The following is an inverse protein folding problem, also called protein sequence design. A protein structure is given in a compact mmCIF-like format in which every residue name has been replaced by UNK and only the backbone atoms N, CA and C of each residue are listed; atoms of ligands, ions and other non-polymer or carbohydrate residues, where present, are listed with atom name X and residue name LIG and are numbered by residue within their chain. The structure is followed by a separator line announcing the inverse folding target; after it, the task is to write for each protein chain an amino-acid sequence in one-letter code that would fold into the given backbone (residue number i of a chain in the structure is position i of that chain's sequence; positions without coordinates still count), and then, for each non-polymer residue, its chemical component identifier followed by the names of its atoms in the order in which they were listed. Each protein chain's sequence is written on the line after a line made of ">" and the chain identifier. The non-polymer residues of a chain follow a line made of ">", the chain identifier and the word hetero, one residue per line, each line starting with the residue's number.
data_IF_702099238649
#
_entry.id   IF_702099238649
#
_cell.length_a   1.000
_cell.length_b   1.000
_cell.length_c   1.000
_cell.angle_alpha   90.00
_cell.angle_beta   90.00
_cell.angle_gamma   90.00
#
_symmetry.space_group_name_H-M   'P 1'
#
loop_
_entity.id
_entity.type
_entity.pdbx_description
1 polymer ?
#
# COMPACT_ATOMS: atom_id res chain seq x y z
N UNK A 1 0.65 2.18 -30.07
CA UNK A 1 2.08 3.05 -30.10
C UNK A 1 1.69 3.73 -28.18
N UNK A 2 2.61 3.25 -27.51
CA UNK A 2 1.96 3.96 -25.85
C UNK A 2 2.61 4.88 -25.94
N UNK A 3 2.49 6.07 -25.49
CA UNK A 3 2.52 7.30 -25.12
C UNK A 3 3.50 7.55 -24.58
N UNK A 4 5.04 7.66 -24.57
CA UNK A 4 6.69 7.66 -24.11
C UNK A 4 6.38 8.34 -23.19
N UNK A 5 5.55 9.93 -23.07
CA UNK A 5 5.59 11.00 -22.02
C UNK A 5 4.55 10.45 -20.41
N UNK A 6 3.47 9.53 -20.61
CA UNK A 6 3.03 8.87 -19.38
C UNK A 6 3.46 8.01 -19.02
N UNK A 7 4.84 7.39 -19.10
CA UNK A 7 5.74 6.39 -17.94
C UNK A 7 5.48 7.14 -16.63
N UNK A 8 4.80 7.19 -15.57
CA UNK A 8 4.98 7.58 -14.28
C UNK A 8 6.01 6.64 -13.92
N UNK A 9 7.08 7.13 -13.13
CA UNK A 9 8.34 7.08 -12.95
C UNK A 9 7.86 5.41 -12.59
N UNK A 10 8.32 4.15 -12.72
CA UNK A 10 7.99 2.93 -12.75
C UNK A 10 8.20 2.72 -11.06
N UNK A 11 7.37 2.57 -9.89
CA UNK A 11 7.15 2.35 -9.28
C UNK A 11 8.00 1.19 -9.01
N UNK A 12 9.67 1.52 -8.61
CA UNK A 12 10.13 -0.05 -8.41
C UNK A 12 9.86 -0.91 -7.21
N UNK A 13 9.34 -2.14 -7.45
CA UNK A 13 9.33 -2.99 -6.53
C UNK A 13 10.63 -2.71 -5.84
N UNK A 14 9.82 -2.90 -4.38
CA UNK A 14 11.26 -3.23 -3.41
C UNK A 14 11.48 -4.39 -3.75
N UNK A 15 12.84 -4.89 -3.82
CA UNK A 15 13.49 -6.44 -3.80
C UNK A 15 13.04 -7.21 -2.85
N UNK A 16 12.02 -8.18 -2.53
CA UNK A 16 11.63 -9.52 -2.01
C UNK A 16 12.99 -9.35 -0.43
N UNK A 17 14.03 -9.15 -0.89
CA UNK A 17 15.60 -9.48 -0.08
C UNK A 17 15.48 -8.05 0.72
N UNK A 18 14.34 -7.06 0.74
CA UNK A 18 14.94 -6.39 1.31
C UNK A 18 13.79 -6.03 3.02
N UNK A 19 12.65 -6.65 2.85
CA UNK A 19 11.66 -6.90 3.74
C UNK A 19 12.14 -8.07 4.63
N UNK A 20 12.40 -8.25 5.78
CA UNK A 20 13.02 -8.51 6.85
C UNK A 20 12.09 -9.71 7.19
N UNK A 21 10.93 -9.93 6.73
CA UNK A 21 9.94 -11.66 7.33
C UNK A 21 10.15 -12.27 5.71
N UNK A 22 10.44 -11.77 5.15
CA UNK A 22 11.08 -12.94 3.83
C UNK A 22 12.13 -13.23 3.84
N UNK A 23 13.29 -12.78 4.49
CA UNK A 23 14.36 -13.08 4.77
C UNK A 23 14.12 -14.26 5.73
N UNK A 24 13.61 -14.00 6.74
CA UNK A 24 13.77 -15.08 8.12
C UNK A 24 12.95 -16.34 7.55
N UNK A 25 11.74 -16.23 7.08
CA UNK A 25 10.99 -17.50 5.95
C UNK A 25 11.72 -18.04 5.17
N UNK A 26 13.02 -17.75 4.29
CA UNK A 26 13.42 -18.31 3.50
C UNK A 26 14.51 -18.92 4.40
N UNK A 27 15.17 -18.19 5.29
CA UNK A 27 16.54 -18.84 5.97
C UNK A 27 15.99 -20.32 6.93
N UNK A 28 14.29 -19.81 7.59
CA UNK A 28 14.04 -21.43 8.09
C UNK A 28 13.81 -22.12 6.71
N UNK A 29 13.21 -21.97 5.74
CA UNK A 29 12.58 -23.01 4.84
C UNK A 29 14.17 -23.72 4.42
N UNK A 30 15.17 -22.70 4.24
CA UNK A 30 16.37 -23.44 4.06
C UNK A 30 17.16 -24.35 4.97
N UNK A 31 17.19 -23.86 6.13
CA UNK A 31 17.51 -24.39 6.91
C UNK A 31 16.60 -26.26 7.52
N UNK A 32 14.92 -25.67 7.12
CA UNK A 32 14.52 -26.81 6.89
C UNK A 32 14.76 -27.63 6.40
N UNK A 33 14.97 -27.26 5.01
CA UNK A 33 15.04 -28.34 3.90
C UNK A 33 16.95 -28.63 4.18
N UNK A 34 17.79 -28.69 4.28
CA UNK A 34 18.82 -28.66 5.18
C UNK A 34 18.88 -29.71 5.99
N UNK A 35 18.04 -29.48 7.09
CA UNK A 35 17.87 -30.41 7.88
C UNK A 35 16.97 -31.78 7.55
N UNK A 36 16.22 -31.61 7.10
CA UNK A 36 15.76 -32.59 6.16
C UNK A 36 16.35 -33.62 4.91
N UNK A 37 17.09 -33.10 4.46
CA UNK A 37 17.92 -33.85 3.49
C UNK A 37 19.06 -34.20 3.92
N UNK A 38 19.30 -33.83 5.46
CA UNK A 38 20.41 -34.43 5.70
C UNK A 38 20.42 -35.28 6.79
N UNK A 39 19.40 -35.33 7.26
CA UNK A 39 18.57 -36.25 7.63
C UNK A 39 18.89 -37.84 6.58
N UNK A 40 18.51 -37.91 5.41
CA UNK A 40 18.37 -39.05 4.53
C UNK A 40 20.49 -38.98 3.75
N UNK A 41 20.76 -38.26 4.53
CA UNK A 41 22.44 -38.20 4.06
C UNK A 41 23.34 -38.76 4.95
N UNK A 42 22.54 -39.05 6.30
CA UNK A 42 23.30 -39.70 7.50
C UNK A 42 23.35 -38.55 8.41
N UNK A 43 23.20 -37.67 8.35
CA UNK A 43 23.51 -36.43 9.91
C UNK A 43 23.43 -36.97 10.95
N UNK A 44 23.88 -36.98 11.89
CA UNK A 44 23.92 -36.93 13.68
C UNK A 44 22.62 -36.26 13.86
N UNK A 45 21.79 -37.28 14.58
CA UNK A 45 20.47 -36.43 14.99
C UNK A 45 20.98 -35.54 15.90
N UNK A 46 21.63 -35.31 16.52
CA UNK A 46 21.99 -34.09 17.35
C UNK A 46 22.36 -32.65 16.32
N UNK A 47 23.27 -32.45 15.81
CA UNK A 47 22.73 -31.48 14.45
C UNK A 47 21.83 -31.30 13.57
N UNK A 48 21.44 -32.63 13.48
CA UNK A 48 19.59 -32.85 12.73
C UNK A 48 19.16 -31.40 13.48
N UNK A 49 18.78 -31.63 15.03
CA UNK A 49 18.40 -30.71 15.91
C UNK A 49 18.33 -29.54 16.18
N UNK A 50 19.91 -29.38 15.71
CA UNK A 50 20.26 -28.29 16.18
C UNK A 50 19.91 -27.02 15.07
N UNK A 51 19.81 -27.85 13.97
CA UNK A 51 19.43 -26.68 12.55
C UNK A 51 18.03 -27.20 12.35
N UNK A 52 17.04 -27.86 12.96
CA UNK A 52 15.17 -27.55 13.02
C UNK A 52 15.40 -26.86 14.05
N UNK A 53 16.03 -26.29 15.22
CA UNK A 53 15.66 -25.78 16.54
C UNK A 53 15.84 -24.27 15.86
N UNK A 54 17.24 -23.84 14.95
CA UNK A 54 17.56 -22.61 14.44
C UNK A 54 16.56 -22.17 13.59
N UNK A 55 16.03 -23.14 12.75
CA UNK A 55 14.56 -22.75 11.47
C UNK A 55 13.76 -22.24 12.20
N UNK A 56 13.11 -23.12 13.80
CA UNK A 56 11.95 -22.62 14.41
C UNK A 56 11.84 -21.30 15.15
N UNK A 57 13.55 -21.05 15.85
CA UNK A 57 13.81 -19.38 15.98
C UNK A 57 13.58 -18.68 14.68
N UNK A 58 14.31 -18.39 13.73
CA UNK A 58 14.12 -17.65 12.81
C UNK A 58 13.21 -17.60 12.22
N UNK A 59 12.28 -18.50 11.84
CA UNK A 59 10.77 -18.56 10.91
C UNK A 59 9.68 -17.89 12.52
N UNK A 60 10.25 -18.55 13.21
CA UNK A 60 9.29 -18.09 14.76
C UNK A 60 9.50 -16.55 15.43
N UNK A 61 10.58 -16.33 15.09
CA UNK A 61 10.64 -14.34 15.86
C UNK A 61 9.56 -13.78 15.64
N UNK A 62 9.22 -13.39 14.19
CA UNK A 62 7.99 -12.41 13.80
C UNK A 62 6.73 -12.70 14.65
N UNK A 63 6.16 -13.72 14.30
CA UNK A 63 5.04 -14.06 14.78
C UNK A 63 5.00 -14.45 15.72
N UNK A 64 6.06 -14.70 16.34
CA UNK A 64 5.68 -15.39 18.00
C UNK A 64 6.20 -13.88 19.23
N UNK A 65 7.05 -13.01 18.30
CA UNK A 65 6.87 -11.47 19.12
C UNK A 65 5.16 -11.12 18.93
N UNK A 66 4.83 -11.36 17.39
CA UNK A 66 3.02 -10.81 17.29
C UNK A 66 2.01 -11.51 18.52
N UNK A 67 2.13 -12.94 18.63
CA UNK A 67 1.41 -13.85 19.45
C UNK A 67 1.51 -13.16 21.13
N UNK A 68 2.60 -12.62 21.42
CA UNK A 68 2.78 -12.24 22.49
C UNK A 68 2.51 -10.84 22.79
N UNK A 69 2.53 -9.90 21.86
CA UNK A 69 1.84 -9.09 21.77
C UNK A 69 0.85 -9.04 21.90
N UNK A 70 0.26 -9.62 20.90
CA UNK A 70 -1.81 -9.57 21.11
C UNK A 70 -1.52 -10.32 22.08
N UNK A 71 -1.56 -11.37 22.91
CA UNK A 71 -1.73 -11.75 24.49
C UNK A 71 -1.65 -10.90 25.63
N UNK A 72 -0.57 -10.47 25.54
CA UNK A 72 -0.21 -9.21 27.03
C UNK A 72 -1.15 -7.60 26.26
N UNK A 73 -1.08 -7.03 25.29
CA UNK A 73 -2.01 -5.87 25.18
C UNK A 73 -3.12 -5.98 24.76
N UNK A 74 -3.49 -6.68 23.67
CA UNK A 74 -4.75 -6.51 23.41
C UNK A 74 -5.58 -7.78 24.37
N UNK A 75 -4.88 -8.68 25.18
CA UNK A 75 -6.02 -9.78 25.66
C UNK A 75 -6.50 -11.05 24.38
N UNK A 76 -6.11 -10.84 23.17
CA UNK A 76 -6.21 -11.59 22.53
C UNK A 76 -6.16 -12.99 22.05
N UNK A 77 -6.68 -13.83 22.05
CA UNK A 77 -6.08 -15.07 21.40
C UNK A 77 -6.32 -15.62 20.09
N UNK A 78 -5.00 -15.01 18.70
CA UNK A 78 -5.06 -15.41 17.38
C UNK A 78 -4.49 -16.89 17.06
N UNK A 79 -4.44 -16.80 15.82
CA UNK A 79 -4.46 -18.11 15.11
C UNK A 79 -2.65 -17.92 15.62
N UNK A 80 -1.92 -17.15 15.45
CA UNK A 80 -0.58 -16.76 16.18
C UNK A 80 -0.33 -17.36 17.24
N UNK A 81 -1.15 -17.01 18.69
CA UNK A 81 -0.77 -17.89 19.54
C UNK A 81 -0.86 -19.69 19.82
N UNK A 82 -2.19 -20.11 18.71
CA UNK A 82 -2.07 -21.23 18.56
C UNK A 82 -1.02 -22.38 17.67
N UNK A 83 -0.32 -21.75 17.18
CA UNK A 83 0.94 -21.99 15.78
C UNK A 83 2.09 -21.98 16.95
N UNK A 84 2.32 -20.59 17.61
CA UNK A 84 3.20 -20.86 18.50
C UNK A 84 3.52 -21.64 19.89
N UNK A 85 1.79 -22.03 20.24
CA UNK A 85 1.51 -22.88 21.36
C UNK A 85 2.06 -24.67 20.50
N UNK A 86 1.68 -24.66 19.68
CA UNK A 86 1.75 -26.40 18.63
C UNK A 86 3.31 -26.44 18.35
N UNK A 87 4.23 -25.24 18.00
CA UNK A 87 5.51 -25.06 17.83
C UNK A 87 6.68 -25.65 18.87
N UNK A 88 5.76 -24.58 20.13
CA UNK A 88 6.91 -25.44 21.31
C UNK A 88 6.38 -26.69 21.49
N UNK A 89 5.03 -27.24 21.72
CA UNK A 89 4.60 -28.67 22.03
C UNK A 89 4.88 -29.40 21.09
N UNK A 90 5.72 -29.60 19.89
CA UNK A 90 6.33 -30.35 18.75
C UNK A 90 7.53 -30.15 19.64
N UNK A 91 8.24 -29.20 19.84
CA UNK A 91 9.69 -29.19 20.06
C UNK A 91 10.19 -30.02 21.52
N UNK A 92 9.09 -29.72 22.53
CA UNK A 92 8.72 -29.92 23.92
C UNK A 92 9.08 -32.22 23.64
N UNK A 93 8.39 -32.57 22.50
CA UNK A 93 8.29 -33.78 22.36
C UNK A 93 8.98 -34.43 21.02
N UNK A 94 10.07 -33.43 21.05
CA UNK A 94 11.50 -33.90 20.26
C UNK A 94 11.06 -34.35 18.94
N UNK A 95 9.77 -33.37 18.44
CA UNK A 95 9.67 -33.51 17.19
C UNK A 95 9.56 -32.21 16.59
N UNK A 96 10.90 -31.99 16.51
CA UNK A 96 11.55 -30.82 16.10
C UNK A 96 11.37 -30.53 14.52
N UNK A 97 11.33 -31.44 13.64
CA UNK A 97 11.46 -31.80 12.10
C UNK A 97 9.70 -30.95 11.70
N UNK A 98 8.71 -31.22 12.81
CA UNK A 98 6.99 -30.97 12.35
C UNK A 98 7.11 -29.70 13.06
N UNK A 99 7.63 -29.34 14.37
CA UNK A 99 7.82 -27.92 14.42
C UNK A 99 8.58 -26.74 13.80
N UNK A 100 9.92 -27.11 12.89
CA UNK A 100 10.00 -26.35 11.86
C UNK A 100 9.45 -26.39 10.86
N UNK A 101 8.61 -27.57 10.14
CA UNK A 101 7.58 -27.37 9.31
C UNK A 101 6.71 -26.37 9.48
N UNK A 102 5.68 -26.33 10.94
CA UNK A 102 4.87 -26.12 10.85
C UNK A 102 5.22 -24.25 11.04
N UNK A 103 6.52 -23.76 11.68
CA UNK A 103 6.83 -22.50 11.91
C UNK A 103 7.40 -21.88 10.26
N UNK A 104 8.00 -22.72 9.37
CA UNK A 104 8.45 -22.36 8.09
C UNK A 104 7.08 -21.83 7.12
N UNK A 105 6.04 -23.09 7.38
CA UNK A 105 4.67 -22.35 6.40
C UNK A 105 3.84 -21.59 7.48
N UNK A 106 4.13 -20.90 8.34
CA UNK A 106 3.24 -19.89 9.12
C UNK A 106 4.08 -18.62 8.72
N UNK A 107 5.41 -18.67 8.33
CA UNK A 107 6.03 -17.71 8.26
C UNK A 107 6.51 -17.18 6.75
N UNK A 108 6.32 -18.29 5.81
CA UNK A 108 5.98 -17.80 4.32
C UNK A 108 4.89 -17.18 4.51
N UNK A 109 3.39 -17.66 5.18
CA UNK A 109 2.64 -17.19 4.56
C UNK A 109 2.66 -15.63 5.49
N UNK A 110 2.61 -15.19 6.47
CA UNK A 110 3.10 -13.63 6.85
C UNK A 110 4.09 -12.77 6.24
N UNK A 111 5.26 -13.90 5.91
CA UNK A 111 5.96 -12.50 5.06
C UNK A 111 5.29 -12.20 3.25
N UNK A 112 4.51 -13.26 2.87
CA UNK A 112 3.93 -13.36 1.67
C UNK A 112 2.83 -11.80 1.77
N UNK A 113 2.23 -11.84 2.75
CA UNK A 113 1.03 -10.70 3.02
C UNK A 113 2.28 -9.46 3.40
N UNK A 114 3.23 -9.18 4.17
CA UNK A 114 3.71 -8.27 4.44
C UNK A 114 4.25 -7.48 2.92
N UNK A 115 4.94 -8.48 2.42
CA UNK A 115 5.22 -7.91 0.83
C UNK A 115 4.06 -7.14 0.33
N UNK A 116 3.13 -7.75 -0.02
CA UNK A 116 1.58 -7.06 -0.60
C UNK A 116 1.50 -6.25 -0.10
N UNK A 117 1.25 -5.43 1.66
CA UNK A 117 1.15 -4.62 1.88
C UNK A 117 1.75 -3.49 1.78
N UNK A 118 3.54 -3.90 1.80
CA UNK A 118 4.16 -2.73 1.56
C UNK A 118 4.42 -2.19 0.23
N UNK A 119 4.03 -2.63 -0.57
CA UNK A 119 3.69 -2.26 -2.32
C UNK A 119 2.32 -0.96 -2.22
N UNK A 120 1.68 -1.33 -1.38
CA UNK A 120 0.76 -0.34 -1.51
C UNK A 120 0.71 0.95 -0.73
N UNK A 121 1.43 0.92 0.46
CA UNK A 121 2.08 2.43 0.85
C UNK A 121 3.19 2.75 0.08
N UNK A 122 3.79 2.37 -0.68
CA UNK A 122 5.32 3.13 -1.48
C UNK A 122 3.92 3.93 -2.67
N UNK A 123 2.83 3.60 -2.86
CA UNK A 123 2.57 4.03 -3.98
C UNK A 123 1.63 5.46 -3.57
N UNK A 124 1.40 5.80 -2.41
CA UNK A 124 0.85 6.64 -1.48
C UNK A 124 2.08 8.00 -1.39
N UNK A 125 3.36 7.24 -0.99
CA UNK A 125 4.41 8.53 -0.64
C UNK A 125 5.04 9.18 -2.27
N UNK A 126 4.44 8.41 -3.67
CA UNK A 126 4.48 9.25 -4.80
C UNK A 126 3.43 10.51 -4.60
N UNK A 127 2.50 10.43 -4.30
CA UNK A 127 2.09 11.88 -4.09
C UNK A 127 2.45 12.73 -3.43
N UNK A 128 3.10 12.27 -2.09
CA UNK A 128 3.95 13.21 -1.49
C UNK A 128 4.80 14.23 -2.16
N UNK A 129 5.41 13.46 -3.12
CA UNK A 129 6.82 14.10 -4.17
C UNK A 129 5.79 15.33 -5.15
N UNK A 130 4.90 15.19 -5.52
CA UNK A 130 3.82 16.28 -6.22
C UNK A 130 3.77 17.34 -4.92
N UNK A 131 3.97 17.45 -3.80
CA UNK A 131 4.38 18.98 -2.73
C UNK A 131 5.46 19.34 -2.95
N UNK A 132 5.76 21.08 -3.05
CA UNK A 132 6.95 21.89 -2.98
C UNK A 132 7.17 21.43 -1.34
N UNK A 133 8.81 21.17 -1.39
CA UNK A 133 9.40 20.76 0.17
C UNK A 133 9.63 22.64 0.87
N UNK A 134 9.40 23.96 -0.01
CA UNK A 134 9.51 25.24 -0.19
C UNK A 134 8.53 25.86 -0.22
N UNK A 135 8.33 27.03 0.38
CA UNK A 135 7.55 28.18 0.03
C UNK A 135 8.51 29.44 0.20
N UNK A 136 7.84 30.63 -0.67
CA UNK A 136 8.47 31.94 -0.96
C UNK A 136 7.46 32.63 0.07
N UNK A 137 7.55 32.99 1.43
CA UNK A 137 6.74 33.94 2.06
C UNK A 137 6.67 35.41 2.58
N UNK A 138 6.18 35.92 2.21
CA UNK A 138 6.24 37.46 2.47
C UNK A 138 5.88 37.91 3.92
N UNK A 139 6.98 38.03 4.96
CA UNK A 139 6.84 38.72 6.20
C UNK A 139 7.71 39.90 6.20
N UNK A 140 7.17 40.78 6.97
CA UNK A 140 7.70 42.27 7.34
C UNK A 140 8.22 42.71 6.05
N UNK A 141 7.68 42.56 5.08
CA UNK A 141 7.93 42.99 3.68
C UNK A 141 9.25 42.63 2.88
N UNK A 142 9.83 41.30 3.01
CA UNK A 142 10.43 40.48 3.00
C UNK A 142 10.13 39.02 2.64
N UNK A 143 10.69 38.63 1.03
CA UNK A 143 10.29 37.38 0.57
C UNK A 143 11.56 36.57 1.69
N UNK A 144 11.28 35.52 2.33
CA UNK A 144 12.08 34.55 2.56
C UNK A 144 11.07 33.13 2.05
N UNK A 145 12.24 31.83 2.01
CA UNK A 145 12.22 30.74 1.35
C UNK A 145 12.40 30.13 2.92
N UNK A 146 10.58 29.69 3.30
CA UNK A 146 10.41 28.53 4.31
C UNK A 146 10.48 27.65 4.24
N UNK A 147 10.62 26.19 5.17
CA UNK A 147 10.11 25.12 4.67
C UNK A 147 8.54 24.88 4.62
N UNK A 148 7.71 24.14 4.26
CA UNK A 148 6.10 24.25 4.09
C UNK A 148 5.30 23.97 5.44
N UNK A 149 6.25 23.21 5.92
CA UNK A 149 5.66 23.13 7.83
C UNK A 149 5.81 24.20 8.51
N UNK A 150 7.03 25.40 8.27
CA UNK A 150 6.83 26.43 8.68
C UNK A 150 5.19 27.67 8.53
N UNK A 151 4.89 26.90 7.38
CA UNK A 151 3.93 27.97 6.84
C UNK A 151 2.22 27.93 7.65
N UNK A 152 2.40 29.36 8.38
CA UNK A 152 1.18 29.04 9.13
C UNK A 152 -0.68 29.87 8.11
N UNK A 153 -1.59 29.66 8.84
CA UNK A 153 -3.21 30.20 8.11
C UNK A 153 -2.99 31.99 8.56
N UNK A 154 -2.58 32.47 7.56
CA UNK A 154 -3.00 34.16 7.13
C UNK A 154 -1.60 33.94 6.66
N UNK A 155 -0.58 33.44 6.66
CA UNK A 155 0.49 33.86 6.12
C UNK A 155 0.25 34.68 4.12
N UNK A 156 1.65 35.51 3.73
CA UNK A 156 0.89 35.41 2.44
C UNK A 156 2.50 34.60 1.51
N UNK A 157 1.92 34.10 0.90
CA UNK A 157 2.93 33.04 0.13
C UNK A 157 3.00 33.62 -1.83
N UNK A 158 4.02 33.76 -1.83
CA UNK A 158 4.44 33.75 -3.43
C UNK A 158 4.81 32.67 -4.38
N UNK A 159 3.66 32.28 -5.36
CA UNK A 159 3.75 31.29 -6.23
C UNK A 159 4.47 31.82 -7.56
N UNK A 160 5.63 31.51 -7.94
CA UNK A 160 6.47 31.81 -9.03
C UNK A 160 5.45 30.73 -10.27
N UNK A 161 6.10 31.33 -11.91
CA UNK A 161 5.45 30.20 -12.82
C UNK A 161 6.08 29.48 -13.20
N UNK A 162 5.29 28.30 -13.15
CA UNK A 162 5.65 26.99 -13.22
C UNK A 162 5.54 26.36 -11.93
N UNK A 163 5.83 26.97 -10.33
CA UNK A 163 5.35 26.23 -9.17
C UNK A 163 4.60 25.52 -8.83
N UNK A 164 4.54 24.34 -7.73
CA UNK A 164 3.61 24.19 -7.27
C UNK A 164 2.97 24.88 -6.14
N UNK A 165 1.75 25.16 -5.90
CA UNK A 165 1.21 25.52 -4.83
C UNK A 165 1.46 24.93 -3.73
N UNK A 166 1.51 25.80 -2.81
CA UNK A 166 2.47 24.84 -1.33
C UNK A 166 0.68 24.89 -0.32
N UNK A 167 0.29 25.25 0.01
CA UNK A 167 -1.21 25.23 0.79
C UNK A 167 -2.59 25.44 -0.01
N UNK A 168 -3.46 25.18 0.41
CA UNK A 168 -4.58 25.69 -0.10
C UNK A 168 -4.77 27.42 0.59
N UNK A 169 -5.44 28.36 -0.35
CA UNK A 169 -5.22 29.43 -0.33
C UNK A 169 -5.99 29.87 -0.79
N UNK A 170 -6.09 31.57 -1.17
CA UNK A 170 -7.38 32.77 -1.12
C UNK A 170 -6.24 33.77 -2.35
N UNK A 171 -6.20 33.96 -3.81
CA UNK A 171 -5.28 34.81 -4.02
C UNK A 171 -5.04 36.05 -3.81
N UNK A 172 -4.75 36.64 -2.98
CA UNK A 172 -4.85 38.33 -2.92
C UNK A 172 -4.32 39.74 -4.07
N UNK A 173 -3.38 38.48 -4.94
CA UNK A 173 -2.54 39.06 -5.76
C UNK A 173 -1.70 38.84 -6.88
N UNK A 174 -2.14 39.28 -8.52
CA UNK A 174 -1.64 38.54 -9.58
C UNK A 174 -2.74 37.76 -10.24
N UNK A 175 -2.30 37.17 -11.25
CA UNK A 175 -3.48 36.71 -12.06
C UNK A 175 -2.35 35.78 -12.99
N UNK A 176 -2.46 34.33 -12.76
CA UNK A 176 -2.90 33.53 -13.97
C UNK A 176 -3.41 32.30 -13.89
N UNK A 177 -3.05 31.39 -14.64
CA UNK A 177 -3.82 29.93 -15.21
C UNK A 177 -3.22 29.08 -14.39
N UNK A 178 -3.97 28.67 -13.84
CA UNK A 178 -3.43 27.05 -12.63
C UNK A 178 -4.15 25.65 -13.00
N UNK A 179 -3.19 24.94 -13.65
CA UNK A 179 -3.24 23.68 -13.82
C UNK A 179 -3.50 22.90 -12.27
N UNK A 180 -5.31 22.66 -12.53
CA UNK A 180 -5.44 21.80 -11.34
C UNK A 180 -5.62 20.00 -11.46
N UNK A 181 -5.39 19.69 -12.59
CA UNK A 181 -5.50 18.41 -12.78
C UNK A 181 -5.12 17.24 -11.74
N UNK A 182 -3.58 17.49 -10.76
CA UNK A 182 -3.55 16.37 -9.72
C UNK A 182 -4.18 16.59 -8.98
N UNK A 183 -5.53 17.36 -8.38
CA UNK A 183 -6.76 17.59 -7.68
C UNK A 183 -8.07 17.14 -8.30
N UNK A 184 -8.34 17.65 -9.45
CA UNK A 184 -9.51 18.08 -10.10
C UNK A 184 -9.45 16.67 -11.42
N UNK A 185 -8.55 16.36 -11.73
CA UNK A 185 -8.77 15.63 -13.21
C UNK A 185 -8.59 16.18 -14.18
N UNK A 186 -9.21 17.62 -14.03
CA UNK A 186 -9.47 18.38 -15.27
C UNK A 186 -8.44 18.75 -15.75
N UNK A 187 -7.79 18.64 -17.26
CA UNK A 187 -6.31 19.02 -18.32
C UNK A 187 -6.51 20.33 -18.67
N UNK A 188 -7.94 21.10 -18.70
CA UNK A 188 -7.85 22.32 -18.87
C UNK A 188 -7.49 23.48 -17.73
N UNK A 189 -6.45 24.10 -18.19
CA UNK A 189 -5.57 25.10 -16.51
C UNK A 189 -7.35 26.17 -16.46
N UNK A 190 -7.41 26.51 -15.32
CA UNK A 190 -8.22 27.24 -14.70
C UNK A 190 -7.69 28.53 -13.92
N UNK A 191 -8.59 29.72 -14.82
CA UNK A 191 -7.90 31.13 -14.63
C UNK A 191 -8.22 31.82 -12.87
N UNK A 192 -7.23 32.83 -12.50
CA UNK A 192 -7.13 32.57 -10.70
C UNK A 192 -6.99 34.12 -11.45
N UNK A 193 -8.01 35.00 -10.12
CA UNK A 193 -7.67 36.40 -10.31
C UNK A 193 -7.60 36.20 -8.75
N UNK A 194 -7.45 37.82 -8.68
CA UNK A 194 -8.00 37.99 -6.86
C UNK A 194 -8.93 37.29 -6.26
N UNK A 195 -9.24 36.84 -5.03
CA UNK A 195 -10.35 36.49 -4.90
C UNK A 195 -10.86 34.38 -4.97
N UNK A 196 -9.97 34.32 -6.19
CA UNK A 196 -10.15 32.96 -6.51
C UNK A 196 -9.27 32.04 -5.77
N UNK A 197 -10.08 30.59 -5.29
CA UNK A 197 -9.12 29.86 -4.65
C UNK A 197 -8.34 28.78 -5.11
N UNK A 198 -7.06 28.59 -4.58
CA UNK A 198 -6.19 27.44 -5.23
C UNK A 198 -6.06 26.52 -4.30
N UNK A 199 -5.88 25.36 -4.99
CA UNK A 199 -5.53 24.25 -3.86
C UNK A 199 -3.99 23.62 -3.65
N UNK A 200 -3.66 23.12 -2.52
CA UNK A 200 -1.87 23.01 -2.58
C UNK A 200 -1.68 21.47 -3.69
N UNK A 201 -0.60 21.38 -4.15
CA UNK A 201 -0.19 20.82 -5.42
C UNK A 201 -0.42 21.02 -6.75
N UNK A 202 -1.64 21.95 -6.89
CA UNK A 202 -1.58 22.58 -8.56
C UNK A 202 -0.92 23.61 -8.81
N UNK A 203 -0.33 23.15 -10.11
CA UNK A 203 0.52 23.94 -10.81
C UNK A 203 0.54 25.27 -11.01
N UNK A 204 1.24 26.67 -10.68
CA UNK A 204 0.75 27.49 -11.66
C UNK A 204 1.74 28.29 -12.72
N UNK A 205 0.45 28.67 -14.09
CA UNK A 205 0.75 28.58 -14.95
C UNK A 205 2.17 29.64 -15.08
N UNK A 206 1.86 30.46 -15.94
CA UNK A 206 2.68 31.79 -16.26
C UNK A 206 2.93 33.12 -15.55
N UNK A 207 1.59 33.34 -15.08
CA UNK A 207 2.11 34.44 -13.79
C UNK A 207 2.66 34.26 -12.81
N UNK A 208 2.19 35.43 -11.78
CA UNK A 208 2.91 35.39 -10.46
C UNK A 208 1.61 35.05 -9.31
N UNK A 209 1.42 34.22 -8.56
CA UNK A 209 0.83 34.86 -7.56
C UNK A 209 1.04 35.18 -6.07
N UNK A 210 0.10 36.21 -5.20
CA UNK A 210 0.27 36.37 -4.24
C UNK A 210 -0.72 35.47 -3.29
N UNK A 211 -0.54 34.73 -2.39
CA UNK A 211 -1.62 33.78 -1.96
C UNK A 211 -1.74 33.29 -0.72
N UNK A 212 -2.88 33.96 0.41
CA UNK A 212 -3.10 34.15 1.30
C UNK A 212 -3.07 32.64 2.08
N UNK A 213 -2.64 32.12 2.72
CA UNK A 213 -2.55 30.15 3.80
C UNK A 213 -4.09 30.50 4.17
N UNK A 214 -4.99 29.70 3.75
CA UNK A 214 -6.51 29.28 4.68
C UNK A 214 -6.02 28.27 5.59
N UNK A 215 -5.25 27.13 4.90
CA UNK A 215 -4.96 26.05 5.97
C UNK A 215 -3.16 25.48 6.07
N UNK A 216 -2.89 24.78 6.83
CA UNK A 216 -1.68 24.41 7.53
C UNK A 216 -0.96 23.51 6.38
N UNK A 217 -0.09 23.04 6.28
CA UNK A 217 1.01 21.95 5.50
C UNK A 217 -0.05 20.42 5.91
N UNK A 218 -0.79 20.27 7.18
CA UNK A 218 -0.94 19.09 7.37
C UNK A 218 -2.59 19.21 7.39
N UNK A 219 -3.33 20.34 7.20
CA UNK A 219 -4.82 20.19 7.00
C UNK A 219 -5.10 20.23 5.58
N UNK A 220 -4.09 21.03 4.28
CA UNK A 220 -4.40 21.39 3.19
C UNK A 220 -5.55 20.47 2.37
N UNK A 221 -5.93 20.63 1.33
CA UNK A 221 -6.47 19.58 -0.11
C UNK A 221 -6.08 18.46 -0.19
N UNK A 222 -4.49 18.45 -0.14
CA UNK A 222 -3.45 17.01 -0.35
C UNK A 222 -3.79 16.53 0.72
N UNK A 223 -3.52 16.77 1.57
CA UNK A 223 -2.91 15.99 3.06
C UNK A 223 -4.42 15.13 3.42
N UNK A 224 -5.63 15.95 3.29
CA UNK A 224 -6.70 15.14 2.73
C UNK A 224 -6.55 13.72 2.56
N UNK A 225 -6.63 15.12 0.78
CA UNK A 225 -6.96 13.44 0.27
C UNK A 225 -5.92 12.02 0.66
N UNK A 226 -4.64 12.41 1.03
CA UNK A 226 -3.47 11.61 1.39
C UNK A 226 -4.47 10.58 2.78
N UNK A 227 -4.78 11.21 3.30
CA UNK A 227 -5.25 10.63 4.85
C UNK A 227 -6.89 9.73 4.19
N UNK A 228 -7.39 10.33 3.48
CA UNK A 228 -8.65 9.30 3.07
C UNK A 228 -8.32 7.93 2.04
N UNK A 229 -7.02 8.13 1.69
CA UNK A 229 -6.70 7.36 0.53
C UNK A 229 -5.54 6.31 1.54
N UNK A 230 -5.12 6.70 2.81
CA UNK A 230 -4.61 5.98 3.85
C UNK A 230 -5.50 5.41 4.70
N UNK A 231 -6.53 6.05 4.91
CA UNK A 231 -7.79 4.92 5.28
C UNK A 231 -8.31 3.41 4.82
N UNK A 232 -8.57 4.38 3.78
CA UNK A 232 -9.35 3.52 2.92
C UNK A 232 -8.25 2.08 2.50
N UNK A 233 -6.67 2.38 2.23
CA UNK A 233 -5.64 1.34 2.13
C UNK A 233 -5.33 0.85 3.41
N UNK A 234 -5.86 1.32 4.56
CA UNK A 234 -5.30 0.70 5.70
C UNK A 234 -6.03 -0.59 6.18
N UNK A 235 -7.15 -0.87 5.40
CA UNK A 235 -8.43 -1.22 5.71
C UNK A 235 -7.87 -3.05 5.19
N UNK A 236 -8.23 -3.92 6.15
CA UNK A 236 -8.02 -5.22 5.61
C UNK A 236 -8.93 -5.89 4.94
N UNK A 237 -8.23 -6.80 3.95
CA UNK A 237 -9.30 -7.48 3.42
C UNK A 237 -10.53 -8.19 3.96
N UNK A 238 -11.76 -8.75 3.24
CA UNK A 238 -12.77 -9.21 3.80
C UNK A 238 -12.10 -10.68 4.23
N UNK A 239 -11.49 -11.04 3.00
CA UNK A 239 -10.85 -12.75 3.75
C UNK A 239 -9.95 -12.98 4.70
N UNK A 240 -9.14 -11.64 4.42
CA UNK A 240 -8.18 -11.63 5.82
C UNK A 240 -8.84 -11.63 7.49
N UNK A 241 -9.91 -10.62 7.49
CA UNK A 241 -10.67 -10.43 8.25
C UNK A 241 -11.75 -11.46 8.97
N UNK A 242 -11.84 -12.10 7.74
CA UNK A 242 -12.17 -13.79 8.07
C UNK A 242 -11.96 -15.01 8.73
N UNK A 243 -10.21 -14.99 8.44
CA UNK A 243 -9.63 -15.57 9.23
C UNK A 243 -9.04 -14.95 10.49
N UNK A 244 -8.82 -14.02 10.86
CA UNK A 244 -9.31 -12.81 12.19
C UNK A 244 -9.82 -13.58 13.04
N UNK A 245 -11.37 -13.38 12.53
CA UNK A 245 -12.71 -13.90 13.18
C UNK A 245 -12.93 -14.79 13.44
N UNK A 246 -12.55 -15.67 12.63
CA UNK A 246 -12.08 -17.46 12.74
C UNK A 246 -11.10 -17.93 13.55
N UNK A 247 -9.93 -17.10 13.89
CA UNK A 247 -8.79 -17.65 14.43
C UNK A 247 -9.40 -17.21 16.28
N UNK A 248 -9.54 -15.75 16.15
CA UNK A 248 -10.27 -15.29 17.17
C UNK A 248 -11.65 -16.04 18.46
N UNK A 249 -12.25 -17.44 17.57
CA UNK A 249 -12.82 -18.57 18.61
C UNK A 249 -12.17 -19.41 18.46
N UNK A 250 -11.53 -20.03 16.99
CA UNK A 250 -11.10 -21.33 17.18
C UNK A 250 -9.94 -21.42 17.99
N UNK A 251 -9.14 -20.68 18.19
CA UNK A 251 -7.73 -20.72 18.48
C UNK A 251 -8.01 -21.11 20.53
N UNK A 252 -8.58 -20.11 20.84
CA UNK A 252 -9.42 -20.46 22.45
C UNK A 252 -10.05 -21.61 22.60
N UNK A 253 -10.88 -22.04 21.40
CA UNK A 253 -12.06 -23.76 21.79
C UNK A 253 -10.54 -24.24 21.61
N UNK A 254 -9.66 -24.48 20.53
CA UNK A 254 -8.80 -25.31 20.39
C UNK A 254 -7.73 -25.48 21.81
N UNK A 255 -7.48 -24.87 22.39
CA UNK A 255 -6.43 -24.37 23.00
C UNK A 255 -6.74 -24.50 24.57
N UNK A 256 -8.78 -24.55 24.73
CA UNK A 256 -9.04 -24.49 25.82
C UNK A 256 -9.67 -26.42 25.46
N UNK A 257 -9.95 -26.68 24.28
CA UNK A 257 -9.97 -28.07 24.23
C UNK A 257 -9.01 -29.59 24.76
N UNK A 258 -7.77 -29.16 24.33
CA UNK A 258 -6.42 -29.29 24.25
C UNK A 258 -6.19 -29.71 26.00
N UNK A 259 -5.99 -28.26 26.91
CA UNK A 259 -6.08 -28.38 27.93
C UNK A 259 -6.75 -29.40 28.78
N UNK A 260 -8.18 -29.06 28.21
CA UNK A 260 -9.31 -30.22 28.97
C UNK A 260 -8.72 -31.37 28.46
N UNK A 261 -8.42 -32.34 26.99
CA UNK A 261 -8.03 -33.45 27.04
C UNK A 261 -6.78 -33.88 28.03
N UNK A 262 -5.80 -33.26 28.11
CA UNK A 262 -4.28 -33.03 29.32
C UNK A 262 -4.77 -33.48 30.72
N UNK A 263 -5.47 -32.28 30.83
CA UNK A 263 -6.03 -32.87 32.43
C UNK A 263 -7.02 -33.48 32.75
N UNK A 264 -8.24 -33.42 32.17
CA UNK A 264 -9.64 -33.83 32.73
C UNK A 264 -9.49 -35.88 32.89
N UNK A 265 -8.47 -36.43 31.99
CA UNK A 265 -8.71 -37.99 31.59
C UNK A 265 -7.61 -38.50 33.35
N UNK A 266 -6.32 -37.33 33.07
CA UNK A 266 -5.99 -38.01 34.37
C UNK A 266 -5.81 -37.80 35.72
N UNK A 267 -7.38 -36.99 36.02
CA UNK A 267 -7.88 -36.28 36.77
C UNK A 267 -8.77 -38.05 37.28
N UNK A 268 -9.43 -38.73 36.59
CA UNK A 268 -9.77 -39.44 36.74
C UNK A 268 -9.30 -40.94 36.89
N UNK A 269 -7.99 -40.91 37.32
CA UNK A 269 -6.81 -41.94 37.35
C UNK A 269 -5.82 -42.56 36.12
N UNK A 270 -6.40 -41.83 35.16
CA UNK A 270 -5.81 -42.34 34.19
C UNK A 270 -4.12 -41.70 33.71
N UNK A 271 -3.26 -42.66 32.93
CA UNK A 271 -1.69 -41.93 32.64
C UNK A 271 -1.10 -40.87 32.09
N UNK A 272 -0.82 -39.56 33.24
CA UNK A 272 -0.46 -38.34 32.48
C UNK A 272 -0.34 -38.30 31.31
N UNK A 273 1.41 -39.13 31.59
CA UNK A 273 2.29 -38.93 29.92
C UNK A 273 1.11 -39.48 29.03
N UNK A 274 0.33 -40.49 28.57
CA UNK A 274 -0.73 -40.74 27.76
C UNK A 274 -1.16 -39.60 27.41
N UNK A 275 -2.40 -38.77 27.45
CA UNK A 275 -3.12 -37.90 27.93
C UNK A 275 -2.44 -36.42 27.43
N UNK A 276 -1.51 -36.20 27.95
CA UNK A 276 -0.47 -34.91 27.78
C UNK A 276 -0.05 -35.25 26.12
N UNK A 277 0.42 -36.74 25.70
CA UNK A 277 0.90 -36.87 24.19
C UNK A 277 -0.33 -36.06 23.58
N UNK A 278 -1.23 -37.26 24.16
CA UNK A 278 -2.70 -36.87 22.97
C UNK A 278 -3.42 -35.51 22.87
N UNK A 279 -3.10 -34.86 24.29
CA UNK A 279 -3.36 -33.41 23.88
C UNK A 279 -2.64 -32.58 22.76
N UNK A 280 -1.21 -33.39 22.82
CA UNK A 280 -0.31 -32.10 22.22
C UNK A 280 -0.92 -32.87 20.69
N UNK A 281 -1.24 -34.32 20.43
CA UNK A 281 -1.12 -34.52 18.95
C UNK A 281 -2.58 -33.83 18.15
N UNK A 282 -3.58 -33.41 19.42
CA UNK A 282 -5.06 -32.53 19.19
C UNK A 282 -4.47 -30.96 18.75
N UNK A 283 -3.57 -30.79 19.48
CA UNK A 283 -3.36 -29.30 19.12
C UNK A 283 -2.88 -29.29 17.97
N UNK A 284 -1.39 -29.83 17.71
CA UNK A 284 -0.80 -29.53 16.49
C UNK A 284 -1.46 -30.26 15.03
N UNK A 285 -2.69 -31.22 15.40
CA UNK A 285 -3.51 -31.55 14.54
C UNK A 285 -4.68 -30.70 14.21
N UNK A 286 -5.09 -29.68 14.96
CA UNK A 286 -5.98 -29.05 14.99
C UNK A 286 -5.35 -27.29 14.45
N UNK A 287 -3.97 -27.34 13.88
CA UNK A 287 -3.60 -26.00 13.38
C UNK A 287 -4.10 -26.25 12.19
N UNK A 288 -4.85 -24.87 11.42
CA UNK A 288 -5.39 -24.57 10.70
C UNK A 288 -4.14 -23.50 9.44
N UNK A 289 -3.29 -24.63 9.23
CA UNK A 289 -2.05 -24.21 8.49
C UNK A 289 -2.22 -23.76 6.83
N UNK A 290 -3.20 -24.89 6.26
CA UNK A 290 -3.68 -24.56 4.70
C UNK A 290 -4.88 -23.36 4.86
N UNK A 291 -5.69 -22.93 5.90
CA UNK A 291 -6.54 -21.90 5.34
C UNK A 291 -5.96 -21.11 5.72
N UNK A 292 -4.76 -20.63 6.71
CA UNK A 292 -4.21 -19.61 6.96
C UNK A 292 -3.28 -18.49 5.64
N UNK A 293 -2.71 -20.01 4.88
CA UNK A 293 -1.65 -19.87 3.57
C UNK A 293 -2.46 -19.54 2.61
N UNK A 294 -3.87 -19.96 2.41
CA UNK A 294 -4.24 -19.86 1.23
C UNK A 294 -4.79 -18.77 0.66
N UNK A 295 -5.01 -17.65 1.12
CA UNK A 295 -5.00 -16.38 1.42
C UNK A 295 -4.21 -15.25 0.57
N UNK A 296 -3.12 -15.53 1.45
CA UNK A 296 -1.73 -14.43 1.19
C UNK A 296 -1.20 -15.38 0.11
N UNK A 297 -1.26 -16.79 -0.54
CA UNK A 297 -0.41 -17.16 -1.33
C UNK A 297 -1.29 -16.65 -3.01
N UNK A 298 -2.64 -16.73 -2.99
CA UNK A 298 -3.29 -16.56 -3.77
C UNK A 298 -3.02 -15.24 -4.02
N UNK A 299 -3.43 -14.11 -3.28
CA UNK A 299 -3.09 -13.03 -3.31
C UNK A 299 -1.71 -12.55 -4.24
N UNK A 300 -0.72 -13.19 -3.78
CA UNK A 300 0.68 -12.83 -4.71
C UNK A 300 0.48 -13.57 -5.96
N UNK A 301 0.06 -14.93 -6.05
CA UNK A 301 -0.08 -15.04 -7.49
C UNK A 301 -0.75 -13.88 -8.11
N UNK A 302 -2.02 -14.24 -7.64
CA UNK A 302 -3.06 -13.23 -8.23
C UNK A 302 -2.15 -11.91 -8.71
N UNK A 303 -1.91 -11.36 -7.82
CA UNK A 303 -1.00 -9.52 -7.96
C UNK A 303 -0.02 -10.01 -8.79
N UNK A 304 0.71 -11.31 -8.86
CA UNK A 304 1.92 -11.52 -9.93
C UNK A 304 1.52 -11.51 -11.38
N UNK A 305 0.47 -12.65 -11.47
CA UNK A 305 0.09 -12.41 -13.00
C UNK A 305 -0.55 -11.28 -13.23
N UNK A 306 -1.35 -10.45 -12.56
CA UNK A 306 -2.08 -9.37 -12.64
C UNK A 306 -0.99 -8.29 -13.58
N UNK A 307 0.47 -8.23 -12.66
CA UNK A 307 1.47 -7.48 -13.32
C UNK A 307 1.90 -7.79 -14.52
N UNK A 308 2.22 -9.11 -14.58
CA UNK A 308 2.62 -9.82 -16.35
C UNK A 308 1.75 -9.56 -17.42
N UNK A 309 0.24 -9.01 -16.98
CA UNK A 309 -0.29 -8.62 -17.69
C UNK A 309 -0.49 -7.20 -18.17
N UNK A 310 0.26 -6.23 -17.09
CA UNK A 310 0.25 -5.15 -17.32
C UNK A 310 -0.97 -4.05 -16.39
N UNK A 311 -1.35 -4.93 -15.81
CA UNK A 311 -1.97 -4.49 -14.70
C UNK A 311 -1.57 -4.31 -12.80
N UNK A 312 -1.35 -3.10 -12.93
CA UNK A 312 -0.94 -2.66 -11.47
C UNK A 312 -1.78 -2.76 -10.02
N UNK A 313 -1.91 -3.55 -9.09
CA UNK A 313 -2.67 -4.14 -8.34
C UNK A 313 -1.75 -3.49 -7.02
N UNK A 314 -2.52 -2.11 -6.66
CA UNK A 314 -1.67 -1.88 -5.01
C UNK A 314 -1.85 -2.34 -3.78
N UNK A 315 -2.43 -3.85 -3.67
CA UNK A 315 -2.83 -4.91 -2.85
C UNK A 315 -3.80 -5.18 -3.05
N UNK A 316 -3.76 -6.80 -1.56
CA UNK A 316 -4.52 -7.65 -1.80
C UNK A 316 -6.12 -7.12 -1.86
N UNK A 317 -6.66 -6.31 -0.97
CA UNK A 317 -7.96 -5.53 -1.15
C UNK A 317 -7.90 -5.34 -2.03
N UNK A 318 -7.66 -4.76 -2.93
CA UNK A 318 -8.06 -4.19 -4.49
C UNK A 318 -8.12 -5.30 -5.35
N UNK A 319 -7.82 -6.23 -5.31
CA UNK A 319 -8.00 -7.85 -5.90
C UNK A 319 -9.29 -8.35 -4.95
N UNK A 320 -9.67 -7.99 -4.05
CA UNK A 320 -10.69 -8.83 -3.58
C UNK A 320 -12.11 -8.36 -4.01
N UNK A 321 -11.97 -6.20 -4.13
CA UNK A 321 -12.91 -5.60 -4.19
C UNK A 321 -13.15 -5.51 -5.92
N UNK A 322 -12.34 -5.58 -6.63
CA UNK A 322 -12.49 -5.74 -7.76
C UNK A 322 -13.54 -7.34 -8.57
N UNK A 323 -13.10 -8.24 -7.31
CA UNK A 323 -13.83 -9.25 -8.05
C UNK A 323 -15.50 -9.19 -7.18
N UNK A 324 -15.92 -8.19 -7.06
CA UNK A 324 -17.40 -7.94 -6.62
C UNK A 324 -17.61 -6.75 -7.03
N UNK A 325 -17.17 -6.16 -7.89
CA UNK A 325 -17.33 -5.24 -8.93
C UNK A 325 -17.96 -5.23 -9.87
N UNK A 326 -19.29 -4.91 -9.90
CA UNK A 326 -20.41 -4.64 -10.96
C UNK A 326 -21.20 -3.86 -12.17
N UNK A 327 -20.76 -2.70 -11.35
CA UNK A 327 -20.76 -1.38 -12.12
C UNK A 327 -19.33 -0.65 -12.04
N UNK A 328 -18.73 -0.43 -13.18
CA UNK A 328 -17.65 0.54 -13.66
C UNK A 328 -17.81 2.03 -14.38
N UNK A 329 -17.33 2.89 -13.27
CA UNK A 329 -17.74 4.03 -14.09
C UNK A 329 -16.51 4.68 -14.31
N UNK A 330 -16.55 4.90 -15.80
CA UNK A 330 -14.88 5.25 -16.27
C UNK A 330 -15.30 7.36 -16.53
N UNK A 331 -14.16 7.28 -15.92
CA UNK A 331 -13.46 8.88 -16.30
C UNK A 331 -13.92 9.16 -18.03
N UNK A 332 -14.26 10.48 -18.29
CA UNK A 332 -13.77 10.78 -19.86
C UNK A 332 -12.23 10.71 -20.34
N UNK A 333 -12.33 12.26 -19.76
CA UNK A 333 -11.12 13.02 -20.14
C UNK A 333 -9.97 12.01 -19.58
N UNK A 334 -8.43 11.46 -20.63
CA UNK A 334 -7.47 10.95 -20.16
C UNK A 334 -7.74 9.12 -19.64
N UNK A 335 -9.05 8.60 -19.71
CA UNK A 335 -9.44 7.30 -19.57
C UNK A 335 -10.21 6.65 -20.96
N UNK A 336 -10.82 7.28 -21.11
CA UNK A 336 -11.91 7.14 -22.47
C UNK A 336 -11.11 7.75 -23.18
N UNK A 337 -10.46 8.74 -23.47
CA UNK A 337 -9.85 9.70 -24.34
C UNK A 337 -8.62 10.19 -24.07
N UNK A 338 -8.26 10.23 -25.59
CA UNK A 338 -6.15 11.00 -25.28
C UNK A 338 -6.37 11.98 -24.19
N UNK A 339 -7.31 12.78 -23.94
CA UNK A 339 -6.88 14.30 -23.37
C UNK A 339 -6.22 15.54 -23.60
N UNK A 340 -5.81 15.33 -25.44
CA UNK A 340 -5.34 16.08 -26.17
C UNK A 340 -6.30 16.75 -27.11
N UNK A 341 -6.95 17.99 -26.83
CA UNK A 341 -7.88 18.71 -27.84
C UNK A 341 -7.21 18.68 -29.48
N UNK A 342 -7.96 17.87 -30.44
CA UNK A 342 -7.53 18.28 -31.81
C UNK A 342 -8.31 18.63 -32.33
N UNK A 343 -8.24 19.94 -32.83
CA UNK A 343 -9.53 20.42 -34.41
C UNK A 343 -10.36 19.33 -35.04
N UNK A 344 -11.14 19.65 -34.82
CA UNK A 344 -12.24 18.70 -35.70
C UNK A 344 -13.07 19.03 -36.73
N UNK A 345 -13.73 19.93 -36.90
CA UNK A 345 -14.26 21.21 -37.64
C UNK A 345 -13.76 22.23 -37.23
N UNK A 346 -13.93 22.84 -38.67
CA UNK A 346 -13.93 24.33 -38.88
C UNK A 346 -15.31 24.95 -39.80
N UNK A 347 -16.21 25.62 -39.33
CA UNK A 347 -17.13 25.37 -39.85
C UNK A 347 -17.02 27.32 -40.48
N UNK A 348 -16.74 27.34 -41.88
CA UNK A 348 -16.70 28.79 -42.47
C UNK A 348 -17.88 29.61 -42.19
N UNK A 349 -17.88 30.42 -42.51
CA UNK A 349 -19.17 31.25 -42.69
C UNK A 349 -18.85 32.09 -43.91
N UNK A 350 -19.73 33.21 -44.13
CA UNK A 350 -19.72 34.26 -45.62
C UNK A 350 -18.52 34.07 -46.70
N UNK A 351 -18.64 32.44 -47.05
CA UNK A 351 -17.28 32.00 -48.27
C UNK A 351 -16.04 31.92 -47.87
N UNK A 352 -15.50 31.96 -46.93
CA UNK A 352 -14.50 31.73 -46.36
C UNK A 352 -13.63 30.66 -46.76
N UNK A 353 -12.52 30.26 -46.55
CA UNK A 353 -12.03 29.07 -46.99
C UNK A 353 -11.54 28.73 -45.48
N UNK A 354 -11.95 27.36 -45.24
CA UNK A 354 -11.59 26.69 -44.00
C UNK A 354 -9.50 27.28 -43.80
N UNK A 355 -8.99 26.97 -44.66
CA UNK A 355 -7.35 26.84 -44.26
C UNK A 355 -7.04 28.57 -44.19
N UNK A 356 -8.06 30.13 -44.43
CA UNK A 356 -7.85 31.02 -44.31
C UNK A 356 -7.82 31.56 -42.56
N UNK A 357 -9.39 30.48 -42.63
CA UNK A 357 -9.62 30.66 -40.89
C UNK A 357 -8.48 29.79 -40.16
N UNK A 358 -8.11 28.61 -40.34
CA UNK A 358 -7.14 28.53 -39.83
C UNK A 358 -5.61 28.87 -39.52
N UNK A 359 -5.27 29.38 -40.67
CA UNK A 359 -4.39 30.47 -40.47
C UNK A 359 -3.85 31.89 -39.87
N UNK A 360 -5.44 32.49 -39.74
CA UNK A 360 -5.81 33.46 -39.31
C UNK A 360 -5.47 33.10 -37.60
N UNK A 361 -6.37 31.91 -36.83
CA UNK A 361 -6.54 31.29 -35.74
C UNK A 361 -4.86 30.80 -35.34
N UNK A 362 -4.77 30.19 -36.16
CA UNK A 362 -2.92 30.24 -35.54
C UNK A 362 -1.63 31.37 -35.71
N UNK A 363 -2.26 31.97 -36.44
CA UNK A 363 -1.35 33.33 -36.60
C UNK A 363 -1.57 33.83 -35.05
N UNK A 364 -3.17 34.00 -34.40
CA UNK A 364 -3.59 34.70 -33.17
C UNK A 364 -3.12 34.14 -31.85
N UNK A 365 -3.07 32.69 -31.98
CA UNK A 365 -2.71 31.61 -31.25
C UNK A 365 -0.87 31.18 -30.97
N UNK A 366 -0.50 31.48 -32.25
CA UNK A 366 0.86 31.41 -31.79
C UNK A 366 1.71 31.70 -30.61
N UNK A 367 1.34 32.52 -29.86
CA UNK A 367 2.07 33.15 -28.75
C UNK A 367 1.51 32.67 -27.45
N UNK A 368 0.27 31.54 -27.63
CA UNK A 368 -0.22 31.40 -26.19
C UNK A 368 -0.13 30.10 -26.15
N UNK A 369 0.44 29.18 -24.83
CA UNK A 369 0.70 27.70 -24.24
C UNK A 369 -1.02 27.39 -23.77
N UNK A 370 -2.14 27.62 -24.15
CA UNK A 370 -3.25 27.05 -24.02
C UNK A 370 -3.19 25.65 -24.57
N UNK A 371 -4.23 24.83 -24.15
CA UNK A 371 -4.01 23.53 -24.83
C UNK A 371 -4.91 23.75 -26.33
N UNK A 372 -5.88 24.42 -26.33
CA UNK A 372 -6.62 25.20 -27.41
C UNK A 372 -5.61 26.05 -28.71
N UNK A 373 -4.82 26.34 -27.93
CA UNK A 373 -4.17 27.09 -28.74
C UNK A 373 -2.91 25.78 -29.96
N UNK A 374 -2.76 24.59 -28.76
CA UNK A 374 -1.61 23.55 -29.42
C UNK A 374 -2.27 23.05 -30.23
N UNK A 375 -3.96 23.17 -30.05
CA UNK A 375 -4.92 22.04 -30.89
C UNK A 375 -4.65 22.87 -32.71
N UNK A 376 -4.88 24.21 -32.63
CA UNK A 376 -4.97 25.24 -33.45
C UNK A 376 -3.23 25.20 -34.09
N UNK A 377 -2.22 24.93 -33.58
CA UNK A 377 -1.32 25.48 -34.55
C UNK A 377 -0.64 23.62 -34.69
#
# INVERSE_FOLDING_TARGET
>A
MACPSCALPGVQMPSPWRNPQVVTSVTSGLLLLFGFAGGYAGLPLPFQTIIYLIAVVTGGYYFGREAFESLVQEREIGIEMLMATAAIIAGLMGQWAEAAMLVFLYSISEAAEGYTAERARNAIRALMDLAPKTALVLRENQELRIPVEQLRVGDLFIVLPGEAIATDGDVTGGRSNVNQAPVTGESLPVEKVVGAKVFAATINGEGSLTVRATKTFADNTLSRIIHLVEEAQASKGRSQRFIERFGKRYSPSVLAAGVLIAVLPPLFGLPWQEWLLRATVFIVAAAPCALVISIPITLVAAIGTAGRNGILMKGGVHMENLAKVRVIAMDKTGTLTLGRPEVTDIVALNGYSEVLILAGAAALESRSQHPLAQAIL
#
